data_IF_996047381550
#
_entry.id   IF_996047381550
#
_cell.length_a   1.000
_cell.length_b   1.000
_cell.length_c   1.000
_cell.angle_alpha   90.00
_cell.angle_beta   90.00
_cell.angle_gamma   90.00
#
_symmetry.space_group_name_H-M   'P 1'
#
loop_
_entity.id
_entity.type
_entity.pdbx_description
1 polymer ?
#
# COMPACT_ATOMS: atom_id res chain seq x y z
N UNK A 1 18.67 -8.38 5.38
CA UNK A 1 17.36 -7.28 5.71
C UNK A 1 17.40 -7.35 4.29
N UNK A 2 15.86 -7.07 3.77
CA UNK A 2 15.27 -6.38 2.50
C UNK A 2 15.17 -4.42 3.64
N UNK A 3 15.94 -3.71 2.29
CA UNK A 3 16.05 -2.27 3.22
C UNK A 3 14.49 -2.16 3.21
N UNK A 4 13.78 -1.17 4.41
CA UNK A 4 12.64 -0.18 4.48
C UNK A 4 12.15 0.13 2.80
N UNK A 5 13.13 0.95 2.08
CA UNK A 5 12.83 1.22 1.07
C UNK A 5 12.37 0.18 -0.57
N UNK A 6 12.87 -0.96 -0.01
CA UNK A 6 12.41 -2.02 -1.25
C UNK A 6 11.30 -2.69 -0.51
N UNK A 7 10.77 -3.08 0.43
CA UNK A 7 9.52 -3.46 1.29
C UNK A 7 8.17 -2.24 0.83
N UNK A 8 8.68 -1.02 0.97
CA UNK A 8 7.79 -0.17 0.17
C UNK A 8 7.69 -0.08 -0.89
N UNK A 9 9.00 -0.18 -2.24
CA UNK A 9 8.71 -0.03 -3.40
C UNK A 9 8.00 -1.64 -3.82
N UNK A 10 8.32 -2.91 -3.20
CA UNK A 10 7.54 -3.75 -3.67
C UNK A 10 5.77 -3.44 -3.47
N UNK A 11 5.33 -3.19 -2.29
CA UNK A 11 4.16 -3.13 -1.73
C UNK A 11 3.41 -1.84 -3.09
N UNK A 12 3.88 -1.17 -3.32
CA UNK A 12 3.17 -0.10 -4.16
C UNK A 12 3.44 -0.99 -5.95
N UNK A 13 4.62 -1.37 -6.01
CA UNK A 13 4.27 -2.08 -7.23
C UNK A 13 3.12 -3.54 -7.40
N UNK A 14 3.09 -4.12 -5.96
CA UNK A 14 2.21 -5.10 -6.20
C UNK A 14 0.56 -4.60 -5.86
N UNK A 15 0.54 -2.90 -5.16
CA UNK A 15 -0.72 -2.39 -5.48
C UNK A 15 -1.39 -1.87 -7.14
N UNK A 16 -0.32 -1.54 -7.90
CA UNK A 16 -0.37 -1.16 -9.34
C UNK A 16 -0.60 -2.76 -10.29
N UNK A 17 -0.10 -3.24 -9.88
CA UNK A 17 -0.16 -5.19 -10.62
C UNK A 17 -1.55 -5.51 -10.60
N UNK A 18 -2.22 -4.96 -9.11
CA UNK A 18 -3.85 -6.02 -8.72
C UNK A 18 -3.63 -6.73 -7.49
N UNK A 19 -2.33 -7.33 -7.59
CA UNK A 19 -1.88 -8.40 -6.73
C UNK A 19 -2.18 -8.23 -5.34
N UNK A 20 -3.90 -8.74 -5.34
CA UNK A 20 -4.31 -8.62 -4.12
C UNK A 20 -3.41 -9.41 -3.13
N UNK A 21 -3.41 -10.91 -3.37
CA UNK A 21 -2.89 -11.80 -2.31
C UNK A 21 -1.38 -11.42 -1.75
N UNK A 22 -0.72 -10.89 -2.51
CA UNK A 22 1.07 -10.19 -2.63
C UNK A 22 0.60 -8.55 -1.37
N UNK A 23 -0.40 -7.75 -1.77
CA UNK A 23 -0.60 -7.05 -1.08
C UNK A 23 -0.61 -7.43 0.38
N UNK A 24 -1.54 -8.19 0.68
CA UNK A 24 -2.08 -9.30 1.90
C UNK A 24 -0.64 -9.75 2.54
N UNK A 25 -0.06 -10.23 2.09
CA UNK A 25 1.31 -10.92 2.72
C UNK A 25 2.27 -9.59 2.90
N UNK A 26 2.38 -8.96 2.03
CA UNK A 26 3.34 -7.80 2.70
C UNK A 26 3.09 -6.79 4.15
N UNK A 27 1.72 -6.89 3.79
CA UNK A 27 1.11 -6.18 5.12
C UNK A 27 0.50 -6.81 6.51
N UNK A 28 0.67 -8.20 6.32
CA UNK A 28 0.60 -9.31 7.21
C UNK A 28 1.82 -9.40 8.01
N UNK A 29 2.79 -9.45 7.28
CA UNK A 29 4.39 -9.46 7.42
C UNK A 29 4.92 -8.01 7.95
N UNK A 30 4.33 -6.96 7.50
CA UNK A 30 4.86 -5.73 8.61
C UNK A 30 3.58 -4.60 8.22
N UNK A 31 3.14 -4.15 9.05
CA UNK A 31 1.78 -3.52 9.24
C UNK A 31 1.87 -2.37 9.07
N UNK A 32 3.47 -1.54 9.20
CA UNK A 32 3.73 -0.42 9.51
C UNK A 32 3.50 0.16 7.77
N UNK A 33 3.88 -0.79 6.29
CA UNK A 33 3.65 -0.19 5.50
C UNK A 33 2.40 0.13 4.67
N UNK A 34 1.56 -0.32 5.37
CA UNK A 34 0.11 0.16 5.54
C UNK A 34 0.14 1.80 4.94
N UNK A 35 0.12 2.37 5.71
CA UNK A 35 0.81 4.19 5.99
C UNK A 35 1.83 4.64 5.25
N UNK A 36 2.96 3.80 4.68
CA UNK A 36 4.36 3.95 4.49
C UNK A 36 4.06 5.61 3.25
N UNK A 37 4.68 6.40 3.88
CA UNK A 37 4.95 7.76 2.79
C UNK A 37 5.48 7.74 1.44
N UNK A 38 6.19 6.77 1.07
CA UNK A 38 6.52 6.27 -0.21
C UNK A 38 5.30 5.73 -1.16
N UNK A 39 5.23 7.26 -2.24
CA UNK A 39 4.23 6.70 -2.85
C UNK A 39 2.92 6.33 -2.73
N UNK A 40 2.18 7.12 -1.51
CA UNK A 40 0.66 6.34 -0.95
C UNK A 40 0.28 5.67 -1.54
N UNK A 41 0.17 4.18 -0.57
CA UNK A 41 -0.82 3.20 -1.16
C UNK A 41 -2.18 3.45 -1.77
N UNK A 42 -2.97 4.04 -0.58
CA UNK A 42 -4.11 4.14 -1.04
C UNK A 42 -4.67 5.00 -2.39
N UNK A 43 -3.92 6.31 -2.36
CA UNK A 43 -3.88 7.01 -3.36
C UNK A 43 -3.65 6.25 -4.50
N UNK A 44 -2.94 5.09 -4.61
CA UNK A 44 -2.46 4.15 -5.83
C UNK A 44 -3.34 3.28 -5.83
N UNK A 45 -3.88 3.00 -4.65
CA UNK A 45 -4.94 1.53 -5.33
C UNK A 45 -6.20 2.53 -5.84
N UNK A 46 -6.86 3.69 -5.63
CA UNK A 46 -7.79 4.16 -6.02
C UNK A 46 -7.47 5.02 -7.35
N UNK A 47 -6.23 5.21 -7.64
CA UNK A 47 -6.01 5.72 -8.91
C UNK A 47 -5.98 4.17 -10.33
N UNK A 48 -5.65 3.07 -9.46
CA UNK A 48 -5.66 2.10 -10.76
C UNK A 48 -7.10 1.14 -10.41
N UNK A 49 -8.03 1.82 -9.47
CA UNK A 49 -9.39 1.63 -9.25
C UNK A 49 -9.41 0.25 -8.90
N UNK A 50 -8.54 0.18 -7.95
CA UNK A 50 -8.61 -1.56 -7.54
C UNK A 50 -9.67 -1.23 -6.65
N UNK A 51 -10.52 -1.35 -6.37
CA UNK A 51 -11.51 -1.38 -4.82
C UNK A 51 -11.35 -2.34 -4.18
N UNK A 52 -10.96 -3.49 -4.28
CA UNK A 52 -10.37 -4.90 -3.63
C UNK A 52 -9.54 -4.48 -2.91
N UNK A 53 -8.46 -3.60 -2.96
CA UNK A 53 -7.05 -3.46 -2.32
C UNK A 53 -7.91 -2.37 -1.61
N UNK A 54 -7.81 -0.87 -2.21
CA UNK A 54 -8.60 0.08 -1.21
C UNK A 54 -9.34 0.23 0.24
N UNK A 55 -10.21 -1.20 -0.15
CA UNK A 55 -10.95 -1.38 1.45
C UNK A 55 -10.04 -2.19 1.96
N UNK A 56 -9.33 -3.35 1.69
CA UNK A 56 -8.32 -3.96 2.49
C UNK A 56 -7.26 -3.40 3.46
N UNK A 57 -6.87 -1.96 2.53
CA UNK A 57 -5.98 -0.48 3.11
C UNK A 57 -6.84 0.31 4.05
N UNK A 58 -8.03 0.25 3.69
CA UNK A 58 -8.81 1.15 4.76
C UNK A 58 -8.84 0.30 5.90
N UNK A 59 -9.61 -1.16 5.67
CA UNK A 59 -9.43 -1.98 6.99
C UNK A 59 -8.20 -2.11 7.92
N UNK A 60 -7.02 -1.85 6.87
CA UNK A 60 -6.12 -1.71 7.94
C UNK A 60 -5.63 -0.50 8.72
N UNK A 61 -6.11 0.58 8.67
CA UNK A 61 -6.11 2.12 9.12
C UNK A 61 -5.05 2.82 7.65
N UNK A 62 -5.23 2.35 6.47
CA UNK A 62 -4.87 3.89 6.15
C UNK A 62 -5.81 4.66 5.43
N UNK A 63 -4.12 5.93 5.97
CA UNK A 63 -5.16 7.44 6.55
C UNK A 63 -5.44 7.16 4.21
N UNK A 64 -7.18 7.90 4.36
CA UNK A 64 -7.10 8.40 3.06
C UNK A 64 -6.95 9.96 3.23
N UNK A 65 -6.81 10.60 3.99
CA UNK A 65 -6.39 11.77 4.19
C UNK A 65 -4.83 12.27 4.39
N UNK A 66 -4.13 11.14 3.82
CA UNK A 66 -2.35 11.34 3.84
C UNK A 66 -2.14 11.89 2.71
N UNK A 67 -2.53 13.44 3.32
CA UNK A 67 -1.44 14.81 2.09
C UNK A 67 -0.02 14.02 1.93
N UNK A 68 0.15 13.83 0.55
CA UNK A 68 1.62 13.98 -0.07
C UNK A 68 2.14 15.64 0.33
N UNK A 69 2.78 15.62 1.28
CA UNK A 69 3.92 16.62 1.53
C UNK A 69 4.84 16.54 0.54
N UNK A 70 4.79 16.69 -0.89
CA UNK A 70 5.33 16.29 -1.99
C UNK A 70 6.66 17.38 -1.63
#
# INVERSE_FOLDING_TARGET
MISESKAKYALHRTIKDGDIKKVKYLINNDSTLVNSKYKDSITAALKYKNLPIAKFLLNNGANINAKNNS
#
